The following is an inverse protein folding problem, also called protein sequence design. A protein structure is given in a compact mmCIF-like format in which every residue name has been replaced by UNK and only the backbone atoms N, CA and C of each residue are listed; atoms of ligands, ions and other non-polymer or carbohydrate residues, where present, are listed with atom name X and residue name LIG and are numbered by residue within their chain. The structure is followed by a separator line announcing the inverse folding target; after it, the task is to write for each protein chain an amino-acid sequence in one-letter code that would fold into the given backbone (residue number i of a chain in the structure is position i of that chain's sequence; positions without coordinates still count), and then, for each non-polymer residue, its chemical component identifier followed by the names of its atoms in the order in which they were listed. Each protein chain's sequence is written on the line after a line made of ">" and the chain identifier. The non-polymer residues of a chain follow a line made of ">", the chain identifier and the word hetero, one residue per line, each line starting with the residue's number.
data_IF_094263486323
#
_entry.id   IF_094263486323
#
_cell.length_a   1.000
_cell.length_b   1.000
_cell.length_c   1.000
_cell.angle_alpha   90.00
_cell.angle_beta   90.00
_cell.angle_gamma   90.00
#
_symmetry.space_group_name_H-M   'P 1'
#
loop_
_entity.id
_entity.type
_entity.pdbx_description
1 polymer ?
#
# COMPACT_ATOMS: atom_id res chain seq x y z
N UNK A 1 27.74 1.48 -42.57
CA UNK A 1 26.61 0.76 -41.53
C UNK A 1 27.40 0.45 -40.09
N UNK A 2 28.09 0.81 -39.71
CA UNK A 2 28.59 -0.02 -38.23
C UNK A 2 27.97 1.41 -37.17
N UNK A 3 28.02 2.59 -37.35
CA UNK A 3 27.34 3.47 -36.90
C UNK A 3 25.78 4.12 -36.26
N UNK A 4 25.24 3.08 -36.99
CA UNK A 4 23.77 2.94 -36.63
C UNK A 4 23.44 1.94 -35.55
N UNK A 5 23.89 0.64 -35.39
CA UNK A 5 24.19 0.03 -34.26
C UNK A 5 24.43 0.32 -33.08
N UNK A 6 25.06 1.37 -32.75
CA UNK A 6 24.99 2.12 -31.33
C UNK A 6 24.31 2.85 -31.00
N UNK A 7 23.19 3.65 -31.79
CA UNK A 7 22.32 4.34 -31.57
C UNK A 7 21.29 3.81 -30.46
N UNK A 8 20.67 2.26 -31.89
CA UNK A 8 19.75 1.53 -31.23
C UNK A 8 19.89 0.88 -30.21
N UNK A 9 21.24 0.51 -29.44
CA UNK A 9 22.05 0.13 -28.35
C UNK A 9 21.61 0.72 -27.28
N UNK A 10 21.95 1.75 -27.11
CA UNK A 10 21.69 2.93 -26.60
C UNK A 10 20.02 3.64 -25.93
N UNK A 11 19.21 3.06 -27.21
CA UNK A 11 17.44 2.72 -26.82
C UNK A 11 16.87 2.10 -26.09
N UNK A 12 17.35 0.71 -26.54
CA UNK A 12 16.81 -0.77 -25.67
C UNK A 12 17.50 -0.34 -24.41
N UNK A 13 18.64 0.15 -24.07
CA UNK A 13 19.27 0.41 -22.73
C UNK A 13 18.23 1.19 -22.12
N UNK A 14 17.50 2.37 -22.31
CA UNK A 14 16.79 3.20 -21.48
C UNK A 14 15.69 2.65 -21.55
N UNK A 15 15.06 2.00 -22.36
CA UNK A 15 13.15 1.04 -21.73
C UNK A 15 13.78 0.04 -20.88
N UNK A 16 14.30 -0.50 -20.31
CA UNK A 16 14.73 -1.67 -18.98
C UNK A 16 15.06 -0.97 -18.08
N UNK A 17 14.78 0.36 -18.09
CA UNK A 17 15.04 1.14 -16.63
C UNK A 17 13.26 1.96 -15.69
N UNK A 18 12.50 1.98 -17.29
CA UNK A 18 11.24 2.27 -16.98
C UNK A 18 10.22 1.83 -16.21
N UNK A 19 10.28 -0.08 -15.57
CA UNK A 19 8.88 -0.22 -15.13
C UNK A 19 9.83 -0.77 -13.80
N UNK A 20 9.66 0.26 -12.95
CA UNK A 20 9.29 0.30 -11.55
C UNK A 20 8.30 -0.49 -11.45
N UNK A 21 8.60 -1.89 -10.86
CA UNK A 21 8.03 -2.94 -9.85
C UNK A 21 7.40 -2.40 -9.15
N UNK A 22 6.37 -1.64 -9.35
CA UNK A 22 5.04 -1.35 -7.68
C UNK A 22 5.31 -2.33 -7.20
N UNK A 23 6.09 -2.35 -5.64
CA UNK A 23 5.93 -3.45 -4.62
C UNK A 23 4.89 -2.85 -3.78
N UNK A 24 3.83 -4.32 -3.76
CA UNK A 24 2.96 -4.50 -2.82
C UNK A 24 3.25 -5.41 -1.87
N UNK A 25 2.77 -4.57 -1.23
CA UNK A 25 2.88 -5.16 0.59
C UNK A 25 1.38 -5.15 1.11
N UNK A 26 1.30 -6.63 2.00
CA UNK A 26 0.15 -7.29 2.13
C UNK A 26 0.42 -7.52 3.68
N UNK A 27 -0.47 -6.92 4.40
CA UNK A 27 -0.66 -7.09 6.41
C UNK A 27 -1.56 -7.25 6.91
N UNK A 28 -1.66 -8.25 8.04
CA UNK A 28 -2.87 -8.63 8.54
C UNK A 28 -3.03 -7.92 9.56
N UNK A 29 -4.74 -7.29 9.47
CA UNK A 29 -4.98 -6.36 10.52
C UNK A 29 -5.14 -7.13 11.82
N UNK A 30 -5.39 -6.48 13.06
CA UNK A 30 -4.91 -7.14 14.14
C UNK A 30 -6.08 -6.02 15.02
N UNK A 31 -7.07 -6.76 15.43
CA UNK A 31 -8.39 -6.85 16.20
C UNK A 31 -7.81 -5.87 17.46
N UNK A 32 -6.76 -6.30 18.04
CA UNK A 32 -6.54 -5.91 20.12
C UNK A 32 -5.78 -4.53 19.67
N UNK A 33 -5.19 -3.89 18.45
CA UNK A 33 -4.45 -3.01 18.54
C UNK A 33 -4.58 -2.07 17.63
N UNK A 34 -5.61 -2.16 16.30
CA UNK A 34 -5.82 -1.26 15.52
C UNK A 34 -7.56 -1.46 15.27
N UNK A 35 -7.99 0.21 14.84
CA UNK A 35 -9.32 0.30 14.95
C UNK A 35 -9.92 -0.01 13.14
N UNK A 36 -10.93 -0.47 13.02
CA UNK A 36 -11.90 -0.02 12.29
C UNK A 36 -12.60 0.67 12.09
N UNK A 37 -12.54 2.38 10.66
CA UNK A 37 -13.06 3.35 11.06
C UNK A 37 -14.50 3.10 9.62
N UNK A 38 -15.83 3.01 10.27
CA UNK A 38 -16.64 3.15 9.26
C UNK A 38 -17.25 4.71 9.42
N UNK A 39 -17.99 4.26 7.59
CA UNK A 39 -18.95 5.20 7.44
C UNK A 39 -19.87 4.97 7.05
N UNK A 40 -21.03 5.88 7.25
CA UNK A 40 -22.74 5.48 6.68
C UNK A 40 -22.97 6.55 5.59
N UNK A 41 -23.26 6.23 4.26
CA UNK A 41 -23.85 7.09 3.24
C UNK A 41 -24.92 6.09 3.16
N UNK A 42 -26.29 7.37 2.84
CA UNK A 42 -27.64 6.24 2.72
C UNK A 42 -28.27 5.16 3.29
N UNK A 43 -27.80 5.35 4.49
CA UNK A 43 -28.05 4.24 6.01
C UNK A 43 -27.13 3.17 5.70
N UNK A 44 -26.56 2.89 4.52
CA UNK A 44 -25.35 1.99 4.31
C UNK A 44 -23.61 2.27 4.93
N UNK A 45 -23.72 1.25 6.07
CA UNK A 45 -22.29 1.39 6.78
C UNK A 45 -21.32 0.65 6.06
N UNK A 46 -20.07 1.25 5.73
CA UNK A 46 -19.19 0.92 5.02
C UNK A 46 -17.47 1.07 5.54
N UNK A 47 -16.68 0.67 5.30
CA UNK A 47 -15.30 0.61 5.76
C UNK A 47 -15.17 2.14 5.32
N UNK A 48 -14.61 2.98 6.13
CA UNK A 48 -14.02 3.90 5.19
C UNK A 48 -12.47 4.46 5.77
N UNK A 49 -11.95 3.28 6.96
CA UNK A 49 -10.26 2.96 6.77
C UNK A 49 -10.22 2.43 7.81
N UNK A 50 -8.74 2.24 8.19
CA UNK A 50 -8.33 1.83 9.48
C UNK A 50 -7.24 2.54 10.14
N UNK A 51 -7.20 2.60 11.72
CA UNK A 51 -5.81 2.93 11.88
C UNK A 51 -5.21 2.06 12.74
N UNK A 52 -4.21 1.86 12.25
CA UNK A 52 -3.23 0.61 12.00
C UNK A 52 -2.03 1.16 13.27
N UNK A 53 -1.96 0.49 14.47
CA UNK A 53 -0.26 0.74 15.47
C UNK A 53 0.66 0.53 14.59
N UNK A 54 1.36 1.54 14.42
CA UNK A 54 2.76 1.30 13.21
C UNK A 54 3.80 2.15 14.61
N UNK A 55 4.54 1.90 14.99
CA UNK A 55 6.03 2.93 15.55
C UNK A 55 4.91 3.46 17.42
N UNK A 56 4.25 2.18 17.57
CA UNK A 56 3.99 3.07 18.91
C UNK A 56 2.22 4.15 18.53
N UNK A 57 2.27 4.53 17.86
CA UNK A 57 1.33 5.60 17.36
C UNK A 57 -0.05 4.79 15.51
N UNK A 58 -1.13 5.56 16.11
CA UNK A 58 -1.99 5.25 15.63
C UNK A 58 -2.23 5.66 14.00
N UNK A 59 -1.91 5.23 12.98
CA UNK A 59 -1.79 5.73 11.58
C UNK A 59 -2.91 5.77 11.04
N UNK A 60 -3.56 6.55 10.39
CA UNK A 60 -4.99 6.45 9.68
C UNK A 60 -4.49 6.15 7.87
N UNK A 61 -5.10 4.80 7.95
CA UNK A 61 -4.66 4.54 6.29
C UNK A 61 -6.17 4.63 5.95
N UNK A 62 -6.62 5.70 4.36
CA UNK A 62 -8.10 5.21 3.80
C UNK A 62 -8.07 3.89 3.36
N UNK A 63 -9.26 3.49 3.43
CA UNK A 63 -9.35 2.43 2.46
C UNK A 63 -10.16 1.97 1.50
N UNK A 64 -9.88 1.44 -0.08
CA UNK A 64 -11.07 0.48 -0.58
C UNK A 64 -11.30 -0.39 -0.63
N UNK A 65 -12.71 -1.72 -0.39
CA UNK A 65 -12.53 -2.64 -0.38
C UNK A 65 -11.38 -3.05 -1.87
N UNK A 66 -11.31 -4.48 -2.18
CA UNK A 66 -10.53 -5.09 -3.08
C UNK A 66 -11.52 -5.97 -3.57
N UNK A 67 -11.85 -6.14 -4.84
CA UNK A 67 -12.66 -7.08 -4.87
C UNK A 67 -12.15 -7.73 -5.95
N UNK A 68 -11.07 -8.11 -6.13
CA UNK A 68 -10.48 -9.06 -7.33
C UNK A 68 -10.77 -10.75 -6.54
N UNK A 69 -11.10 -11.48 -7.20
CA UNK A 69 -10.86 -12.69 -6.72
C UNK A 69 -9.38 -13.43 -6.77
N UNK A 70 -8.50 -12.90 -6.58
CA UNK A 70 -7.29 -13.02 -6.52
C UNK A 70 -6.78 -12.95 -5.08
N UNK A 71 -6.95 -14.63 -4.82
CA UNK A 71 -5.85 -14.39 -3.46
C UNK A 71 -4.48 -13.44 -3.36
N UNK A 72 -4.71 -12.74 -2.09
CA UNK A 72 -3.05 -12.18 -1.91
C UNK A 72 -2.43 -12.67 -1.12
N UNK A 73 -0.43 -13.02 -0.55
CA UNK A 73 -0.44 -13.86 0.26
C UNK A 73 0.24 -12.38 1.05
N UNK A 74 -0.39 -12.79 2.35
CA UNK A 74 0.67 -11.87 3.58
C UNK A 74 2.11 -12.15 3.60
N UNK A 75 2.47 -10.80 3.30
CA UNK A 75 4.26 -10.68 2.59
C UNK A 75 5.05 -9.92 3.54
N UNK A 76 4.67 -9.05 4.63
CA UNK A 76 5.12 -8.45 5.60
C UNK A 76 4.10 -8.73 6.37
N UNK A 77 5.21 -8.50 8.11
CA UNK A 77 5.07 -8.33 9.28
C UNK A 77 4.87 -7.30 9.94
N UNK A 78 4.47 -6.86 11.48
CA UNK A 78 3.86 -5.40 11.92
C UNK A 78 5.50 -4.77 12.18
N UNK A 79 6.98 -5.81 12.42
CA UNK A 79 8.15 -4.65 11.94
C UNK A 79 8.41 -4.63 11.31
N UNK A 80 8.53 -5.25 9.59
CA UNK A 80 8.16 -4.71 8.62
C UNK A 80 7.50 -3.24 8.08
N UNK A 81 6.53 -3.56 8.35
CA UNK A 81 5.39 -2.31 8.37
C UNK A 81 6.07 -1.33 8.79
N UNK A 82 6.80 -1.13 9.97
CA UNK A 82 6.91 -0.32 11.09
C UNK A 82 8.24 0.47 10.43
N UNK A 83 9.11 -0.45 9.71
CA UNK A 83 10.25 0.42 8.85
C UNK A 83 9.59 0.58 7.72
N UNK A 84 9.02 0.15 6.96
CA UNK A 84 8.59 0.60 5.99
C UNK A 84 7.74 1.99 6.15
N UNK A 85 7.15 2.18 6.63
CA UNK A 85 6.65 3.57 7.56
C UNK A 85 7.27 4.31 7.85
N UNK A 86 8.37 4.29 8.86
CA UNK A 86 9.54 5.13 9.28
C UNK A 86 10.26 5.43 8.40
N UNK A 87 10.87 4.85 7.36
CA UNK A 87 11.82 5.21 5.94
C UNK A 87 10.86 5.60 4.98
N UNK A 88 9.74 5.60 5.08
CA UNK A 88 8.64 6.21 3.65
C UNK A 88 9.27 7.32 3.14
N UNK A 89 9.64 7.10 1.44
CA UNK A 89 9.75 8.25 0.58
C UNK A 89 8.74 8.71 -0.44
N UNK A 90 8.26 10.11 0.07
CA UNK A 90 6.81 11.16 -0.80
C UNK A 90 7.27 10.94 -2.20
N UNK A 91 8.29 10.32 -2.58
CA UNK A 91 8.64 10.33 -4.41
C UNK A 91 8.27 8.72 -4.74
N UNK A 92 8.07 8.08 -3.45
CA UNK A 92 8.06 6.19 -4.05
C UNK A 92 6.39 6.14 -3.79
N UNK A 93 5.77 5.86 -4.80
CA UNK A 93 4.28 5.13 -4.41
C UNK A 93 4.25 3.48 -4.08
N UNK A 94 3.93 3.11 -2.96
CA UNK A 94 4.05 2.28 -2.32
C UNK A 94 2.60 1.90 -2.06
N UNK A 95 2.27 0.16 -2.87
CA UNK A 95 0.76 -0.49 -2.75
C UNK A 95 0.73 -1.08 -1.14
N UNK A 96 -0.41 -0.92 -0.59
CA UNK A 96 -0.76 -1.63 0.64
C UNK A 96 -2.05 -2.20 0.43
N UNK A 97 -2.08 -3.71 0.99
CA UNK A 97 -3.62 -4.19 1.64
C UNK A 97 -3.47 -4.15 2.98
N UNK A 98 -4.67 -4.00 3.37
CA UNK A 98 -4.77 -4.81 4.72
C UNK A 98 -5.47 -6.30 4.52
N UNK A 99 -5.42 -7.00 4.95
CA UNK A 99 -6.15 -8.27 5.43
C UNK A 99 -7.13 -8.39 6.43
N UNK A 100 -8.54 -8.57 6.49
CA UNK A 100 -9.34 -8.90 7.30
C UNK A 100 -9.95 -9.74 7.09
N UNK A 101 -9.23 -10.31 8.16
CA UNK A 101 -10.07 -12.12 8.08
C UNK A 101 -11.25 -12.51 8.89
N UNK A 102 -11.86 -11.50 9.75
CA UNK A 102 -13.44 -11.60 9.99
C UNK A 102 -14.27 -11.58 8.55
N UNK A 103 -14.06 -10.83 7.76
CA UNK A 103 -14.23 -10.75 6.09
C UNK A 103 -14.25 -11.80 5.12
N UNK A 104 -13.08 -12.01 5.77
CA UNK A 104 -11.93 -12.82 4.36
C UNK A 104 -11.81 -11.71 3.30
N UNK A 105 -11.35 -10.30 3.33
CA UNK A 105 -11.50 -9.43 2.38
C UNK A 105 -10.28 -8.83 2.97
N UNK A 106 -9.69 -8.21 1.65
CA UNK A 106 -8.85 -7.38 0.99
C UNK A 106 -8.82 -6.13 0.98
N UNK A 107 -8.28 -4.91 1.43
CA UNK A 107 -8.55 -3.72 1.51
C UNK A 107 -7.35 -2.83 1.11
N UNK A 108 -7.77 -2.62 -0.44
CA UNK A 108 -6.49 -1.81 -0.81
C UNK A 108 -6.70 -0.30 0.09
N UNK A 109 -5.60 0.29 0.94
CA UNK A 109 -5.44 1.25 1.63
C UNK A 109 -4.18 1.86 1.21
N UNK A 110 -4.31 3.10 1.51
CA UNK A 110 -3.45 4.67 1.08
C UNK A 110 -3.24 5.45 2.40
N UNK A 111 -2.17 5.17 2.72
CA UNK A 111 -2.11 6.54 4.09
C UNK A 111 -1.47 7.79 3.22
N UNK A 112 -2.12 8.46 3.87
CA UNK A 112 -1.99 10.59 3.63
C UNK A 112 -0.50 10.48 4.96
N UNK A 113 1.06 10.73 4.76
CA UNK A 113 1.07 11.49 5.88
C UNK A 113 0.92 13.09 5.43
N UNK A 114 -0.30 13.27 5.80
CA UNK A 114 -0.59 14.91 6.28
C UNK A 114 0.19 15.06 7.32
N UNK A 115 1.39 15.10 7.66
CA UNK A 115 1.77 16.25 8.32
C UNK A 115 1.28 17.23 7.91
N UNK A 116 0.11 18.12 8.79
CA UNK A 116 0.14 19.28 8.92
C UNK A 116 0.60 19.34 10.16
N UNK A 117 2.16 20.12 10.30
CA UNK A 117 2.47 20.20 11.62
C UNK A 117 1.67 21.82 11.48
N UNK A 118 0.89 21.97 12.76
CA UNK A 118 0.94 22.72 13.23
C UNK A 118 1.27 23.95 13.56
#
# INVERSE_FOLDING_TARGET
>A
MKKIFLIIAILVGFMAFSQQNETIYIFKFNKNTDEILYRTENGIQTISGFRILVNKKKIFFSSSPNRSDKKLNLNIDRVELDNIIKNDNPNKQLIFYVFLEEKNMYYNVAYMFRTIYD
#
